data_IF_491083668565
#
_entry.id   IF_491083668565
#
_cell.length_a   1.000
_cell.length_b   1.000
_cell.length_c   1.000
_cell.angle_alpha   90.00
_cell.angle_beta   90.00
_cell.angle_gamma   90.00
#
_symmetry.space_group_name_H-M   'P 1'
#
loop_
_entity.id
_entity.type
_entity.pdbx_description
1 polymer ?
#
# COMPACT_ATOMS: atom_id res chain seq x y z
N UNK A 1 6.19 3.96 24.22
CA UNK A 1 6.46 3.76 22.79
C UNK A 1 6.90 2.29 22.07
N UNK A 2 7.04 1.50 22.89
CA UNK A 2 7.53 0.33 22.43
C UNK A 2 6.42 -0.47 21.69
N UNK A 3 4.89 -0.36 22.10
CA UNK A 3 3.90 -1.24 20.86
C UNK A 3 4.02 -0.20 19.62
N UNK A 4 4.31 1.05 19.53
CA UNK A 4 4.22 1.86 18.39
C UNK A 4 5.22 1.62 17.37
N UNK A 5 6.37 1.09 17.83
CA UNK A 5 7.59 0.44 17.28
C UNK A 5 7.13 -0.77 16.17
N UNK A 6 6.42 -1.80 16.48
CA UNK A 6 6.04 -2.54 16.04
C UNK A 6 4.93 -2.26 15.07
N UNK A 7 4.31 -1.43 14.85
CA UNK A 7 3.40 -1.08 13.63
C UNK A 7 3.84 -0.94 12.31
N UNK A 8 5.26 -0.68 12.02
CA UNK A 8 5.59 0.10 11.00
C UNK A 8 6.07 -1.01 10.30
N UNK A 9 6.57 -2.44 11.13
CA UNK A 9 7.42 -3.51 10.66
C UNK A 9 6.18 -4.37 10.54
N UNK A 10 5.04 -4.70 10.91
CA UNK A 10 3.67 -4.78 10.87
C UNK A 10 2.78 -4.67 9.06
N UNK A 11 3.31 -3.32 8.85
CA UNK A 11 2.61 -3.54 7.98
C UNK A 11 3.42 -3.03 6.40
N UNK A 12 4.98 -3.23 6.50
CA UNK A 12 6.12 -3.79 5.81
C UNK A 12 5.86 -5.19 6.04
N UNK A 13 5.48 -6.38 6.63
CA UNK A 13 5.68 -7.70 6.83
C UNK A 13 4.29 -7.93 6.20
N UNK A 14 2.88 -7.65 6.31
CA UNK A 14 1.62 -7.58 5.32
C UNK A 14 2.09 -7.20 4.06
N UNK A 15 2.55 -6.37 3.66
CA UNK A 15 3.14 -5.74 2.20
C UNK A 15 4.14 -6.76 1.66
N UNK A 16 4.85 -6.93 2.09
CA UNK A 16 5.64 -8.34 1.59
C UNK A 16 5.13 -9.40 1.72
N UNK A 17 4.41 -10.26 2.67
CA UNK A 17 3.56 -11.56 2.25
C UNK A 17 2.48 -11.48 1.51
N UNK A 18 1.73 -10.46 1.48
CA UNK A 18 0.75 -9.97 0.10
C UNK A 18 1.51 -10.60 -1.03
N UNK A 19 2.54 -9.25 -1.32
CA UNK A 19 3.16 -9.32 -2.64
C UNK A 19 3.50 -10.96 -3.06
N UNK A 20 4.33 -12.07 -2.14
CA UNK A 20 5.08 -13.03 -2.08
C UNK A 20 3.40 -13.79 -2.64
N UNK A 21 2.58 -13.82 -1.96
CA UNK A 21 1.63 -14.67 -2.09
C UNK A 21 0.93 -14.41 -3.36
N UNK A 22 0.45 -13.29 -3.49
CA UNK A 22 0.03 -12.73 -4.95
C UNK A 22 1.31 -13.55 -5.93
N UNK A 23 2.65 -13.54 -6.11
CA UNK A 23 3.38 -13.76 -7.27
C UNK A 23 3.17 -15.57 -6.85
N UNK A 24 2.90 -16.25 -6.12
CA UNK A 24 3.25 -17.61 -5.82
C UNK A 24 1.96 -18.63 -6.24
N UNK A 25 0.61 -17.41 -6.43
CA UNK A 25 -0.15 -17.65 -7.26
C UNK A 25 -0.52 -17.63 -8.36
N UNK A 26 0.35 -16.66 -9.04
CA UNK A 26 0.64 -16.74 -10.46
C UNK A 26 1.65 -16.40 -11.10
N UNK A 27 1.94 -17.65 -11.51
CA UNK A 27 3.15 -18.08 -12.06
C UNK A 27 3.45 -17.32 -13.36
N UNK A 28 2.40 -16.85 -14.25
CA UNK A 28 2.86 -16.04 -15.39
C UNK A 28 3.57 -14.44 -14.78
N UNK A 29 3.09 -14.18 -13.78
CA UNK A 29 3.71 -13.10 -13.20
C UNK A 29 5.54 -12.57 -13.46
N UNK A 30 5.74 -11.73 -13.77
CA UNK A 30 7.15 -11.18 -13.73
C UNK A 30 7.56 -10.30 -13.63
N UNK A 31 8.17 -9.65 -12.88
CA UNK A 31 8.65 -9.13 -11.93
C UNK A 31 9.77 -7.70 -13.42
N UNK A 32 10.31 -8.02 -14.50
CA UNK A 32 10.68 -6.84 -15.11
C UNK A 32 9.85 -6.91 -16.24
N UNK A 33 8.54 -7.38 -16.28
CA UNK A 33 7.36 -6.46 -17.59
C UNK A 33 6.55 -6.75 -16.66
N UNK A 34 6.26 -7.00 -16.09
CA UNK A 34 4.76 -6.69 -14.93
C UNK A 34 4.80 -5.41 -14.42
N UNK A 35 3.93 -4.54 -13.63
CA UNK A 35 3.63 -3.73 -12.54
C UNK A 35 2.77 -5.13 -11.85
N UNK A 36 3.43 -4.64 -10.39
CA UNK A 36 2.78 -5.42 -9.14
C UNK A 36 0.96 -5.13 -8.94
N UNK A 37 0.78 -4.17 -9.63
CA UNK A 37 -0.84 -4.18 -9.59
C UNK A 37 -1.87 -5.12 -10.55
N UNK A 38 -0.56 -5.55 -11.71
CA UNK A 38 -1.42 -6.61 -12.25
C UNK A 38 -2.26 -7.32 -11.55
N UNK A 39 -1.23 -7.93 -10.42
CA UNK A 39 -1.64 -8.94 -9.60
C UNK A 39 -2.73 -8.39 -9.35
N UNK A 40 -3.31 -7.45 -9.22
CA UNK A 40 -4.78 -6.74 -8.60
C UNK A 40 -6.23 -6.67 -9.74
N UNK A 41 -5.60 -6.72 -11.05
CA UNK A 41 -6.58 -6.44 -12.21
C UNK A 41 -7.51 -7.13 -11.60
N UNK A 42 -8.85 -6.09 -12.54
CA UNK A 42 -10.28 -6.79 -12.56
C UNK A 42 -10.73 -7.76 -13.07
N UNK A 43 -10.07 -8.43 -13.98
CA UNK A 43 -10.48 -9.75 -14.77
C UNK A 43 -9.18 -10.87 -14.12
N UNK A 44 -8.86 -10.32 -12.96
CA UNK A 44 -8.23 -11.99 -12.26
C UNK A 44 -8.26 -12.36 -11.37
N UNK A 45 -9.04 -13.76 -11.06
CA UNK A 45 -9.75 -14.36 -10.14
C UNK A 45 -9.19 -14.26 -9.14
N UNK A 46 -8.10 -14.47 -8.71
CA UNK A 46 -7.02 -14.10 -7.65
C UNK A 46 -6.19 -12.91 -6.79
N UNK A 47 -7.28 -11.76 -7.55
CA UNK A 47 -7.05 -10.18 -7.26
C UNK A 47 -7.44 -10.23 -6.20
N UNK A 48 -8.32 -10.54 -5.55
CA UNK A 48 -8.67 -10.21 -4.05
C UNK A 48 -7.49 -10.20 -3.21
N UNK A 49 -6.39 -11.57 -3.37
CA UNK A 49 -5.23 -11.73 -2.82
C UNK A 49 -4.45 -10.35 -2.31
N UNK A 50 -4.19 -9.76 -3.41
CA UNK A 50 -3.16 -8.61 -3.68
C UNK A 50 -4.31 -7.11 -3.11
N UNK A 51 -5.48 -6.94 -3.64
CA UNK A 51 -6.27 -5.74 -3.33
C UNK A 51 -6.50 -5.84 -2.13
N UNK A 52 -7.11 -7.44 -0.80
CA UNK A 52 -7.12 -6.80 0.18
C UNK A 52 -5.85 -6.78 0.90
N UNK A 53 -4.64 -7.24 0.69
CA UNK A 53 -3.70 -7.12 1.18
C UNK A 53 -2.99 -5.21 0.80
N UNK A 54 -3.13 -4.77 0.00
CA UNK A 54 -2.92 -3.49 -0.44
C UNK A 54 -3.94 -2.78 1.01
N UNK A 55 -4.99 -3.08 0.83
CA UNK A 55 -6.06 -2.66 1.64
C UNK A 55 -5.56 -2.66 3.35
N UNK A 56 -5.06 -3.73 3.56
CA UNK A 56 -4.35 -3.83 5.13
C UNK A 56 -3.56 -3.54 5.51
N UNK A 57 -2.22 -3.17 4.25
CA UNK A 57 -1.02 -2.97 4.15
C UNK A 57 -1.50 -1.08 4.67
N UNK A 58 -2.33 -0.52 3.79
CA UNK A 58 -2.67 0.81 3.94
C UNK A 58 -3.80 1.19 5.06
N UNK A 59 -4.29 0.41 5.68
CA UNK A 59 -4.96 1.24 6.90
C UNK A 59 -3.50 0.72 8.01
N UNK A 60 -3.06 -0.23 8.10
CA UNK A 60 -1.90 -0.42 9.59
C UNK A 60 -0.94 0.58 8.65
N UNK A 61 -0.45 1.12 8.15
CA UNK A 61 0.25 2.41 7.79
C UNK A 61 -0.20 3.26 7.96
N UNK A 62 -1.00 4.04 7.74
CA UNK A 62 -1.88 5.05 7.97
C UNK A 62 -2.56 5.29 9.64
N UNK A 63 -2.04 4.29 10.57
CA UNK A 63 -2.36 4.02 11.67
C UNK A 63 -0.99 4.40 12.33
N UNK A 64 0.06 3.80 11.50
CA UNK A 64 1.52 4.42 12.15
C UNK A 64 1.90 5.63 11.96
N UNK A 65 1.67 6.49 10.57
CA UNK A 65 1.58 7.78 9.97
C UNK A 65 0.65 8.79 10.91
N UNK A 66 -0.26 8.10 11.84
CA UNK A 66 -0.88 8.89 12.59
C UNK A 66 -0.43 9.43 14.07
N UNK A 67 0.47 8.01 14.24
CA UNK A 67 1.37 7.76 15.47
C UNK A 67 2.35 9.22 15.39
N UNK A 68 2.74 8.79 14.52
CA UNK A 68 3.96 9.71 14.13
C UNK A 68 3.80 11.70 13.62
N UNK A 69 2.82 11.75 13.29
CA UNK A 69 2.13 13.19 13.78
C UNK A 69 1.95 13.76 14.86
N UNK A 70 1.39 12.70 15.92
CA UNK A 70 1.69 12.76 17.41
C UNK A 70 3.11 13.28 18.15
N UNK A 71 3.80 12.23 17.63
CA UNK A 71 4.82 12.40 18.50
C UNK A 71 5.74 13.48 18.02
N UNK A 72 5.65 13.96 16.37
CA UNK A 72 6.32 15.17 16.02
C UNK A 72 6.27 16.29 16.60
N UNK A 73 7.89 17.25 16.81
CA UNK A 73 8.08 18.20 17.57
C UNK A 73 8.44 19.24 16.80
N UNK A 74 8.24 18.93 15.50
CA UNK A 74 8.11 19.96 14.42
C UNK A 74 7.26 20.15 13.36
N UNK A 75 6.87 21.50 12.21
CA UNK A 75 6.06 21.24 11.53
C UNK A 75 6.80 20.09 10.20
N UNK A 76 7.78 20.07 10.07
CA UNK A 76 8.73 19.27 8.70
C UNK A 76 8.06 17.82 9.24
N UNK A 77 8.53 17.34 10.26
CA UNK A 77 7.97 15.81 10.80
C UNK A 77 6.41 15.71 10.63
N UNK A 78 5.70 16.67 10.86
CA UNK A 78 4.00 16.60 11.20
C UNK A 78 3.70 16.58 9.49
N UNK A 79 4.55 17.21 8.90
CA UNK A 79 4.01 17.56 7.64
C UNK A 79 4.29 16.37 6.62
N UNK A 80 5.74 15.58 6.64
CA UNK A 80 5.66 14.41 6.24
C UNK A 80 4.96 13.44 6.52
N UNK A 81 4.35 12.73 7.92
CA UNK A 81 3.62 12.12 8.83
C UNK A 81 2.16 12.52 7.75
N UNK A 82 1.38 13.85 7.42
CA UNK A 82 0.81 14.09 7.09
C UNK A 82 0.74 13.78 5.20
N UNK A 83 1.60 13.33 4.57
CA UNK A 83 2.17 12.69 3.37
C UNK A 83 1.74 11.13 3.45
N UNK A 84 2.38 10.99 4.48
CA UNK A 84 2.56 9.58 4.73
C UNK A 84 1.29 8.95 5.25
N UNK A 85 0.10 9.58 5.29
CA UNK A 85 -0.93 9.38 5.69
C UNK A 85 -1.75 9.65 4.13
N UNK A 86 -1.43 10.72 3.22
CA UNK A 86 -1.93 10.53 1.97
C UNK A 86 -1.47 9.50 1.13
N UNK A 87 -0.89 9.29 0.70
CA UNK A 87 0.20 7.94 0.85
C UNK A 87 -0.29 6.67 1.01
N UNK A 88 -0.48 6.17 2.20
CA UNK A 88 -1.94 5.29 2.67
C UNK A 88 -2.97 4.94 1.95
N UNK A 89 -3.56 6.49 1.80
CA UNK A 89 -4.88 6.47 1.74
C UNK A 89 -5.21 5.79 0.05
N UNK A 90 -3.90 6.20 -0.64
CA UNK A 90 -3.65 5.96 -2.15
C UNK A 90 -3.47 4.36 -2.34
N UNK A 91 -2.38 4.13 -1.21
CA UNK A 91 -2.47 2.67 -1.50
C UNK A 91 -3.65 1.81 -0.93
N UNK A 92 -4.78 2.48 -0.53
CA UNK A 92 -5.89 1.72 -0.80
C UNK A 92 -6.74 2.31 -1.69
N UNK A 93 -6.71 3.08 -2.24
CA UNK A 93 -7.70 3.54 -3.41
C UNK A 93 -6.84 2.90 -4.70
N UNK A 94 -5.84 2.02 -5.05
CA UNK A 94 -5.08 0.72 -5.90
C UNK A 94 -6.41 0.13 -5.69
N UNK A 95 -6.45 -0.35 -4.71
CA UNK A 95 -7.50 -1.98 -4.51
C UNK A 95 -8.33 -1.45 -4.61
N UNK A 96 -9.34 -0.21 -4.52
CA UNK A 96 -10.70 0.03 -4.50
C UNK A 96 -10.66 0.36 -6.10
N UNK A 97 -9.59 0.66 -6.92
CA UNK A 97 -9.40 0.84 -8.25
C UNK A 97 -8.95 0.24 -8.75
N UNK A 98 -8.69 -1.37 -8.70
CA UNK A 98 -7.97 -2.06 -9.22
C UNK A 98 -7.64 -1.89 -10.60
N UNK A 99 -6.03 -2.66 -11.21
CA UNK A 99 -5.42 -2.36 -13.17
C UNK A 99 -6.95 -2.89 -13.99
N UNK A 100 -6.79 -1.88 -15.15
CA UNK A 100 -8.10 -2.54 -15.32
C UNK A 100 -9.34 -1.52 -15.01
N UNK A 101 -9.23 -0.35 -14.48
CA UNK A 101 -9.89 0.83 -14.16
C UNK A 101 -9.65 1.90 -14.43
N UNK A 102 -10.25 3.03 -14.81
CA UNK A 102 -10.13 4.28 -15.50
C UNK A 102 -9.27 4.89 -14.13
N UNK A 103 -9.76 5.21 -13.53
CA UNK A 103 -8.59 5.83 -11.85
C UNK A 103 -7.65 4.77 -11.81
N UNK A 104 -7.29 3.68 -11.90
CA UNK A 104 -6.24 3.37 -11.52
C UNK A 104 -4.81 3.83 -11.67
N UNK A 105 -4.48 4.31 -13.05
CA UNK A 105 -3.66 4.73 -13.48
C UNK A 105 -3.06 6.27 -12.46
N UNK A 106 -4.20 6.97 -12.05
CA UNK A 106 -3.85 7.94 -11.65
C UNK A 106 -3.48 7.98 -10.07
N UNK A 107 -4.22 6.98 -9.36
CA UNK A 107 -4.26 6.64 -8.13
C UNK A 107 -3.06 5.81 -7.67
N UNK A 108 -2.29 5.16 -8.51
CA UNK A 108 -1.12 4.45 -8.89
C UNK A 108 0.02 5.53 -9.25
N UNK A 109 -0.23 6.69 -9.63
CA UNK A 109 0.81 7.25 -9.74
C UNK A 109 1.03 8.68 -9.02
N UNK A 110 0.18 9.15 -7.96
CA UNK A 110 -0.05 9.71 -7.21
C UNK A 110 1.05 9.10 -5.63
N UNK A 111 0.62 8.07 -5.97
CA UNK A 111 0.94 6.68 -4.56
C UNK A 111 2.37 6.78 -4.53
N UNK A 112 3.15 6.26 -5.81
CA UNK A 112 4.39 6.77 -5.42
C UNK A 112 5.47 7.68 -5.82
N UNK A 113 4.52 9.23 -6.16
CA UNK A 113 5.07 10.52 -5.37
C UNK A 113 4.93 10.70 -4.55
N UNK A 114 3.67 10.52 -3.65
CA UNK A 114 4.05 10.16 -2.20
C UNK A 114 4.69 9.57 -1.43
N UNK A 115 4.93 8.50 -1.56
CA UNK A 115 5.85 7.52 -1.39
C UNK A 115 6.98 7.49 -1.59
#
# INVERSE_FOLDING_TARGET
MSKVCLIGPLALTIAWATIIVSITVNPWFNLYKNALSDLGAVDLETNYIFNTGLILTGIVFAIYAGFLERVSKNRISAMASGIAILSAAHLIMIAVFPSGTEPHKFVSLEFFLLA
#
